data_IF_300997520964
#
_entry.id   IF_300997520964
#
_cell.length_a   1.000
_cell.length_b   1.000
_cell.length_c   1.000
_cell.angle_alpha   90.00
_cell.angle_beta   90.00
_cell.angle_gamma   90.00
#
_symmetry.space_group_name_H-M   'P 1'
#
loop_
_entity.id
_entity.type
_entity.pdbx_description
1 polymer ?
#
# COMPACT_ATOMS: atom_id res chain seq x y z
N UNK A 1 19.54 5.29 15.21
CA UNK A 1 19.91 6.15 14.07
C UNK A 1 20.07 5.47 13.03
N UNK A 2 19.37 5.18 12.13
CA UNK A 2 19.43 4.58 10.69
C UNK A 2 19.84 5.48 9.66
N UNK A 3 21.21 6.05 9.30
CA UNK A 3 21.47 7.12 8.41
C UNK A 3 20.87 6.24 6.72
N UNK A 4 19.69 7.07 6.43
CA UNK A 4 19.10 6.77 5.54
C UNK A 4 19.65 7.04 4.04
N UNK A 5 20.91 6.25 4.01
CA UNK A 5 21.98 7.16 2.61
C UNK A 5 21.11 7.33 1.72
N UNK A 6 21.17 8.17 1.16
CA UNK A 6 20.59 8.41 -0.25
C UNK A 6 21.26 7.56 -1.19
N UNK A 7 20.67 6.39 -1.78
CA UNK A 7 20.92 5.66 -2.85
C UNK A 7 21.24 6.80 -4.43
N UNK A 8 22.17 7.45 -4.99
CA UNK A 8 22.49 7.76 -6.01
C UNK A 8 22.46 6.56 -7.04
N UNK A 9 21.20 6.65 -7.90
CA UNK A 9 21.48 5.70 -9.26
C UNK A 9 20.30 4.59 -8.62
N UNK A 10 19.33 4.63 -8.09
CA UNK A 10 18.18 3.87 -8.36
C UNK A 10 17.72 3.85 -9.17
N UNK A 11 17.57 2.63 -10.04
CA UNK A 11 17.41 1.96 -10.86
C UNK A 11 15.95 1.70 -11.14
N UNK A 12 14.99 2.38 -11.65
CA UNK A 12 13.34 1.60 -11.70
C UNK A 12 13.36 1.10 -12.60
N UNK A 13 13.19 -0.47 -12.43
CA UNK A 13 12.95 -1.24 -13.56
C UNK A 13 11.28 -0.91 -13.78
N UNK A 14 10.65 -0.37 -14.77
CA UNK A 14 9.60 -0.73 -15.38
C UNK A 14 9.20 -1.82 -16.51
N UNK A 15 8.02 -2.22 -16.29
CA UNK A 15 7.41 -3.05 -17.60
C UNK A 15 8.19 -4.42 -17.35
N UNK A 16 8.39 -5.52 -16.35
CA UNK A 16 9.27 -6.42 -16.38
C UNK A 16 8.66 -7.03 -15.90
N UNK A 17 7.14 -7.26 -15.23
CA UNK A 17 5.91 -8.17 -15.05
C UNK A 17 6.36 -8.27 -13.18
N UNK A 18 7.22 -7.61 -12.34
CA UNK A 18 7.62 -7.67 -11.21
C UNK A 18 6.94 -6.72 -10.05
N UNK A 19 6.58 -7.35 -9.03
CA UNK A 19 6.02 -6.23 -8.18
C UNK A 19 7.32 -5.56 -7.49
N UNK A 20 6.76 -3.93 -6.75
CA UNK A 20 7.52 -2.82 -6.60
C UNK A 20 7.09 -2.82 -5.18
N UNK A 21 8.07 -2.41 -4.59
CA UNK A 21 7.99 -2.22 -3.19
C UNK A 21 7.76 -0.70 -3.10
N UNK A 22 7.39 0.56 -3.08
CA UNK A 22 7.38 2.24 -3.04
C UNK A 22 6.65 2.32 -1.58
N UNK A 23 8.20 2.85 -1.35
CA UNK A 23 7.92 4.09 -0.53
C UNK A 23 8.01 5.58 -0.92
N UNK A 24 7.82 6.30 -0.14
CA UNK A 24 7.57 7.70 -0.22
C UNK A 24 6.95 8.62 0.98
N UNK A 25 7.44 9.39 1.67
CA UNK A 25 7.38 10.44 2.64
C UNK A 25 6.61 11.41 2.13
N UNK A 26 5.70 12.45 3.26
CA UNK A 26 5.25 13.34 3.32
C UNK A 26 6.79 14.28 3.58
N UNK A 27 6.29 15.87 3.18
CA UNK A 27 7.90 16.85 3.15
C UNK A 27 8.30 16.91 4.63
N UNK A 28 9.73 16.89 4.40
CA UNK A 28 10.37 16.93 5.85
C UNK A 28 10.09 15.42 6.60
N UNK A 29 9.48 14.90 6.36
CA UNK A 29 8.93 13.26 7.64
C UNK A 29 7.59 14.35 8.39
N UNK A 30 7.44 15.17 7.93
CA UNK A 30 6.04 15.79 9.20
C UNK A 30 4.76 14.93 8.93
N UNK A 31 3.93 14.77 10.25
CA UNK A 31 3.04 13.97 10.05
C UNK A 31 1.61 14.19 9.67
N UNK A 32 1.11 14.69 8.05
CA UNK A 32 0.72 14.93 7.51
C UNK A 32 -0.66 14.12 7.05
N UNK A 33 0.00 12.91 7.35
CA UNK A 33 -1.21 11.88 6.99
C UNK A 33 -1.69 11.15 8.57
N UNK A 34 -1.13 11.91 10.11
CA UNK A 34 -1.85 11.51 11.13
C UNK A 34 -3.13 11.61 11.48
N UNK A 35 -3.51 12.16 10.92
CA UNK A 35 -5.48 12.00 10.74
C UNK A 35 -6.20 11.34 10.07
N UNK A 36 -6.98 10.67 10.65
CA UNK A 36 -8.03 10.08 9.90
C UNK A 36 -8.75 10.44 8.69
N UNK A 37 -8.59 11.85 8.59
CA UNK A 37 -9.50 12.78 7.88
C UNK A 37 -8.26 12.37 6.23
N UNK A 38 -7.17 12.54 6.52
CA UNK A 38 -5.42 12.61 5.28
C UNK A 38 -5.53 11.16 4.99
N UNK A 39 -5.53 10.00 5.68
CA UNK A 39 -5.56 8.79 5.51
C UNK A 39 -6.33 9.04 4.50
N UNK A 40 -7.73 8.65 5.14
CA UNK A 40 -8.69 8.28 4.25
C UNK A 40 -8.62 8.97 2.95
N UNK A 41 -8.58 10.11 2.24
CA UNK A 41 -8.17 10.85 1.27
C UNK A 41 -6.97 9.88 0.73
N UNK A 42 -6.14 9.92 1.04
CA UNK A 42 -5.06 8.75 0.52
C UNK A 42 -5.29 7.67 0.35
N UNK A 43 -6.45 6.63 0.93
CA UNK A 43 -6.92 5.51 0.35
C UNK A 43 -7.99 5.86 -0.86
N UNK A 44 -9.02 6.94 -0.89
CA UNK A 44 -9.76 7.06 -1.63
C UNK A 44 -8.92 7.16 -3.32
N UNK A 45 -7.88 8.22 -3.14
CA UNK A 45 -6.70 8.60 -4.22
C UNK A 45 -6.09 7.48 -4.52
N UNK A 46 -6.10 6.78 -4.04
CA UNK A 46 -5.46 5.11 -4.36
C UNK A 46 -6.37 4.43 -5.20
N UNK A 47 -7.21 4.20 -4.68
CA UNK A 47 -8.27 3.43 -5.54
C UNK A 47 -8.91 4.04 -6.48
N UNK A 48 -8.71 5.45 -6.65
CA UNK A 48 -9.04 6.21 -8.41
C UNK A 48 -8.01 5.83 -8.90
N UNK A 49 -6.71 5.63 -8.34
CA UNK A 49 -5.48 6.04 -9.10
C UNK A 49 -5.20 4.52 -9.65
N UNK A 50 -5.65 3.49 -8.85
CA UNK A 50 -5.49 1.79 -9.08
C UNK A 50 -6.38 1.66 -10.19
N UNK A 51 -7.76 1.99 -10.42
CA UNK A 51 -8.15 1.81 -11.00
C UNK A 51 -8.06 2.35 -12.77
N UNK A 52 -7.95 3.41 -12.69
CA UNK A 52 -7.10 4.47 -13.90
C UNK A 52 -6.27 3.78 -14.20
N UNK A 53 -5.28 3.67 -13.76
CA UNK A 53 -4.10 3.47 -14.61
C UNK A 53 -3.80 1.70 -14.39
N UNK A 54 -4.64 0.89 -13.87
CA UNK A 54 -4.84 -0.83 -13.83
C UNK A 54 -3.73 -1.11 -13.61
N UNK A 55 -3.30 -0.72 -12.01
CA UNK A 55 -2.39 -1.46 -11.41
C UNK A 55 -3.32 -2.42 -10.12
N UNK A 56 -2.33 -3.49 -9.80
CA UNK A 56 -2.88 -4.23 -8.53
C UNK A 56 -2.27 -3.73 -7.74
N UNK A 57 -2.92 -3.62 -5.92
CA UNK A 57 -2.28 -3.17 -4.98
C UNK A 57 -2.40 -5.01 -4.14
N UNK A 58 -1.43 -4.88 -3.76
CA UNK A 58 -1.18 -6.12 -3.11
C UNK A 58 -0.41 -6.05 -1.70
N UNK A 59 -0.50 -5.10 -1.46
CA UNK A 59 -0.46 -4.98 0.37
C UNK A 59 -0.17 -3.09 0.02
N UNK A 60 -0.58 -2.62 1.30
CA UNK A 60 0.06 -0.86 1.66
C UNK A 60 -0.13 -0.48 3.31
N UNK A 61 0.61 0.37 3.94
CA UNK A 61 0.54 0.74 4.95
C UNK A 61 0.74 1.78 5.29
N UNK A 62 -0.04 2.70 6.08
CA UNK A 62 -0.20 4.54 5.88
C UNK A 62 0.50 4.74 7.33
N UNK A 63 1.78 5.38 7.12
CA UNK A 63 2.03 5.50 8.56
C UNK A 63 1.83 7.06 8.88
N UNK A 64 1.92 7.91 9.83
CA UNK A 64 1.52 9.66 9.85
C UNK A 64 2.57 10.09 9.09
N UNK A 65 3.68 9.72 8.38
CA UNK A 65 4.54 10.66 8.23
C UNK A 65 5.53 9.61 6.71
N UNK A 66 5.09 8.71 6.35
CA UNK A 66 5.26 8.12 4.91
C UNK A 66 3.59 6.78 4.79
N UNK A 67 4.52 6.14 3.31
CA UNK A 67 3.49 5.41 3.21
C UNK A 67 4.60 4.31 2.52
N UNK A 68 4.31 3.08 2.79
CA UNK A 68 4.20 2.07 2.11
C UNK A 68 3.59 1.04 1.11
N UNK A 69 3.74 0.63 -0.22
CA UNK A 69 2.93 -0.25 -0.65
C UNK A 69 3.39 -1.16 -1.68
N UNK A 70 3.08 -2.48 -1.78
CA UNK A 70 3.58 -3.23 -2.73
C UNK A 70 2.40 -3.53 -3.64
N UNK A 71 2.65 -3.28 -5.19
CA UNK A 71 2.23 -3.05 -6.04
C UNK A 71 2.38 -3.93 -7.06
N UNK A 72 2.08 -4.10 -8.40
CA UNK A 72 2.19 -4.47 -9.85
C UNK A 72 2.76 -2.93 -10.88
N UNK A 73 3.04 -3.47 -12.18
CA UNK A 73 3.34 -2.27 -12.99
C UNK A 73 1.95 -2.05 -13.94
N UNK A 74 1.80 -0.65 -13.30
CA UNK A 74 0.77 -0.43 -14.48
C UNK A 74 0.45 -0.68 -15.85
N UNK A 75 -1.10 -1.13 -16.35
CA UNK A 75 -1.25 -1.50 -17.80
C UNK A 75 -1.43 -0.45 -18.52
N UNK A 76 -2.09 0.48 -18.25
CA UNK A 76 -2.27 2.01 -18.95
C UNK A 76 -1.23 2.75 -19.28
N UNK A 77 -0.10 2.82 -18.09
CA UNK A 77 0.97 3.95 -18.08
C UNK A 77 2.16 3.64 -17.04
N UNK A 78 2.99 4.25 -17.78
CA UNK A 78 4.50 3.83 -16.40
C UNK A 78 3.77 3.70 -15.12
N UNK A 79 4.03 2.78 -14.39
CA UNK A 79 3.71 3.15 -12.59
C UNK A 79 4.51 4.46 -12.45
N UNK A 80 5.48 4.84 -12.67
CA UNK A 80 5.95 6.43 -11.87
C UNK A 80 5.06 7.40 -12.30
N UNK A 81 4.02 7.39 -13.55
CA UNK A 81 3.21 8.37 -13.48
C UNK A 81 1.86 7.54 -12.68
N UNK A 82 1.67 7.05 -12.42
CA UNK A 82 0.61 6.33 -11.67
C UNK A 82 0.76 6.82 -9.75
N UNK A 83 1.96 7.32 -9.83
CA UNK A 83 2.39 7.13 -8.63
C UNK A 83 2.49 8.67 -8.46
N UNK A 84 2.99 9.44 -9.63
CA UNK A 84 2.96 10.65 -9.39
C UNK A 84 1.43 11.15 -9.50
N UNK A 85 0.42 10.74 -10.25
CA UNK A 85 -1.01 11.78 -9.99
C UNK A 85 -1.06 11.31 -8.77
N UNK A 86 -1.43 9.69 -7.98
CA UNK A 86 -1.47 9.21 -6.82
C UNK A 86 -1.16 10.82 -5.88
N UNK A 87 0.20 11.12 -5.48
CA UNK A 87 0.82 11.96 -4.70
C UNK A 87 -0.03 13.32 -5.14
N UNK A 88 -0.01 13.93 -6.21
CA UNK A 88 -0.79 15.34 -7.14
C UNK A 88 -2.19 15.06 -6.36
N UNK A 89 -3.11 14.21 -6.62
CA UNK A 89 -4.10 13.78 -6.38
C UNK A 89 -4.17 14.32 -4.61
N UNK A 90 -3.47 13.59 -4.07
CA UNK A 90 -3.59 14.33 -2.19
C UNK A 90 -3.13 15.54 -2.29
N UNK A 91 -2.27 15.72 -2.48
CA UNK A 91 -1.62 17.02 -2.65
C UNK A 91 -2.92 18.26 -2.54
N UNK A 92 -2.98 18.06 -4.02
CA UNK A 92 -4.34 19.43 -4.03
C UNK A 92 -5.67 19.27 -3.44
N UNK A 93 -6.00 18.14 -2.59
CA UNK A 93 -7.57 18.54 -1.77
C UNK A 93 -6.46 18.56 -0.67
N UNK A 94 -5.39 18.33 -0.02
CA UNK A 94 -4.69 18.62 0.88
C UNK A 94 -4.10 20.66 1.59
N UNK A 95 -4.80 21.21 2.45
CA UNK A 95 -4.00 22.19 3.12
C UNK A 95 -2.51 22.58 3.01
N UNK A 96 -1.72 21.33 3.35
CA UNK A 96 -0.21 21.54 3.00
C UNK A 96 1.00 21.71 2.03
N UNK A 97 1.46 22.11 1.82
CA UNK A 97 2.49 23.08 1.09
C UNK A 97 3.90 22.79 1.36
N UNK A 98 4.88 22.27 0.40
CA UNK A 98 4.47 21.21 -0.17
C UNK A 98 3.88 19.58 0.57
N UNK A 99 3.39 19.38 -0.06
CA UNK A 99 3.12 17.75 0.92
C UNK A 99 3.86 16.66 0.51
N UNK A 100 4.51 16.41 -0.16
CA UNK A 100 5.61 15.31 -0.09
C UNK A 100 6.83 15.65 -0.67
N UNK A 101 7.72 14.83 -0.14
CA UNK A 101 8.77 14.52 -0.73
C UNK A 101 8.89 14.69 -2.64
N UNK A 102 10.00 15.34 -2.95
CA UNK A 102 9.62 14.98 -4.39
C UNK A 102 10.17 13.31 -4.94
N UNK A 103 10.91 13.15 -4.40
CA UNK A 103 11.30 11.46 -4.94
C UNK A 103 10.58 10.51 -4.20
N UNK A 104 10.55 8.96 -4.47
CA UNK A 104 10.70 7.78 -3.33
C UNK A 104 10.87 6.95 -3.64
N UNK A 105 11.17 5.96 -2.88
CA UNK A 105 11.39 4.93 -3.74
C UNK A 105 11.18 3.69 -3.64
N UNK A 106 11.89 3.04 -4.58
CA UNK A 106 11.09 1.87 -5.34
C UNK A 106 12.19 0.91 -5.34
N UNK A 107 11.71 -0.35 -4.95
CA UNK A 107 12.82 -1.71 -4.65
C UNK A 107 11.78 -2.50 -5.49
N UNK A 108 12.63 -3.18 -6.80
CA UNK A 108 11.61 -4.00 -7.44
C UNK A 108 12.27 -5.56 -6.42
N UNK A 109 11.08 -6.15 -6.90
CA UNK A 109 10.83 -7.83 -5.99
C UNK A 109 10.94 -8.45 -7.11
N UNK A 110 11.55 -9.47 -7.16
CA UNK A 110 11.59 -10.08 -8.74
C UNK A 110 11.58 -11.66 -8.28
N UNK A 111 11.05 -12.28 -6.97
CA UNK A 111 10.95 -13.27 -6.25
C UNK A 111 10.09 -13.81 -5.90
N UNK A 112 8.62 -14.84 -5.67
CA UNK A 112 7.55 -14.87 -5.57
C UNK A 112 7.65 -14.93 -4.15
N UNK A 113 8.28 -15.27 -3.39
CA UNK A 113 9.09 -15.47 -1.59
C UNK A 113 9.05 -13.82 -1.02
N UNK A 114 9.69 -12.70 -1.64
CA UNK A 114 9.59 -11.52 -1.08
C UNK A 114 8.47 -10.71 -1.12
N UNK A 115 7.14 -10.93 -2.15
CA UNK A 115 6.16 -9.64 -2.08
C UNK A 115 5.43 -10.13 -0.32
N UNK A 116 5.21 -11.62 -0.06
CA UNK A 116 5.14 -12.17 1.31
C UNK A 116 5.45 -12.01 2.34
N UNK A 117 7.32 -11.75 2.20
CA UNK A 117 8.39 -10.84 3.50
C UNK A 117 7.67 -9.27 3.66
N UNK A 118 7.38 -8.70 1.92
CA UNK A 118 6.98 -7.21 2.44
C UNK A 118 5.85 -6.85 2.94
N UNK A 119 5.08 -7.80 2.73
CA UNK A 119 3.88 -7.32 2.86
C UNK A 119 3.93 -7.42 4.48
N UNK A 120 4.77 -8.52 5.31
CA UNK A 120 4.42 -9.02 6.71
C UNK A 120 5.30 -7.87 7.15
N UNK A 121 6.40 -7.32 6.66
CA UNK A 121 7.04 -6.30 7.22
C UNK A 121 5.92 -5.07 7.40
N UNK A 122 5.23 -4.58 6.38
CA UNK A 122 4.49 -3.71 6.11
C UNK A 122 3.46 -3.63 7.49
N UNK A 123 2.53 -5.01 7.46
CA UNK A 123 1.63 -4.99 8.53
C UNK A 123 2.21 -5.10 9.84
N UNK A 124 3.35 -5.47 9.96
CA UNK A 124 4.23 -5.56 11.61
C UNK A 124 4.19 -3.85 11.66
N UNK A 125 4.41 -3.28 10.90
CA UNK A 125 5.47 -1.63 11.32
C UNK A 125 4.73 -0.36 12.17
N UNK A 126 3.62 -0.38 11.67
CA UNK A 126 2.61 0.13 13.30
C UNK A 126 2.97 0.28 14.32
N UNK A 127 2.69 -1.07 14.89
CA UNK A 127 3.07 -2.18 16.32
C UNK A 127 4.78 -1.88 16.29
N UNK A 128 5.38 -2.24 15.51
CA UNK A 128 6.96 -2.20 15.58
C UNK A 128 7.41 -0.43 16.15
N UNK A 129 6.58 0.28 15.65
CA UNK A 129 6.84 2.03 16.20
C UNK A 129 5.90 2.53 16.79
N UNK A 130 4.83 1.37 17.46
CA UNK A 130 4.40 1.83 19.15
C UNK A 130 3.18 2.99 18.73
N UNK A 131 2.52 2.30 17.49
CA UNK A 131 1.11 3.05 17.17
C UNK A 131 0.09 2.67 17.11
N UNK A 132 0.00 1.61 17.58
CA UNK A 132 -0.91 0.08 17.81
C UNK A 132 -0.15 -1.20 19.11
N UNK A 133 -0.48 -1.45 19.63
CA UNK A 133 -0.59 -2.70 19.93
C UNK A 133 0.07 -3.87 19.54
N UNK A 134 -0.94 -3.97 18.35
CA UNK A 134 -0.88 -5.56 17.35
C UNK A 134 -1.26 -4.91 15.99
N UNK A 135 -0.57 -5.19 15.06
CA UNK A 135 -0.95 -5.19 13.38
C UNK A 135 -2.67 -5.01 13.17
N UNK A 136 -3.43 -6.05 13.66
CA UNK A 136 -4.83 -5.91 12.95
C UNK A 136 -5.73 -4.42 13.84
N UNK A 137 -5.37 -3.51 14.90
CA UNK A 137 -5.45 -2.27 15.25
C UNK A 137 -5.57 -1.25 14.48
N UNK A 138 -4.19 -1.61 13.36
CA UNK A 138 -3.93 -0.14 12.82
C UNK A 138 -4.93 -0.57 11.10
N UNK A 139 -5.81 0.61 11.33
CA UNK A 139 -7.07 0.32 10.31
C UNK A 139 -6.46 0.96 8.69
N UNK A 140 -5.12 1.70 9.06
CA UNK A 140 -4.73 2.56 7.65
C UNK A 140 -3.76 1.48 7.14
N UNK A 141 -4.03 0.01 7.06
CA UNK A 141 -3.13 -0.80 6.36
C UNK A 141 -3.85 -2.48 5.53
N UNK A 142 -3.11 -2.81 4.65
CA UNK A 142 -3.75 -3.80 4.09
C UNK A 142 -4.17 -5.43 4.89
N UNK A 143 -3.83 -5.43 6.05
CA UNK A 143 -3.48 -6.25 6.65
C UNK A 143 -5.04 -6.80 7.29
N UNK A 144 -6.16 -6.10 7.51
CA UNK A 144 -7.54 -6.47 8.10
C UNK A 144 -8.03 -7.56 6.95
N UNK A 145 -7.76 -7.09 5.79
CA UNK A 145 -8.08 -7.99 4.39
C UNK A 145 -7.64 -8.95 4.03
N UNK A 146 -6.39 -9.07 4.55
CA UNK A 146 -5.83 -10.44 4.31
C UNK A 146 -6.46 -11.37 5.82
N UNK A 147 -6.12 -10.65 6.69
CA UNK A 147 -6.75 -11.41 8.37
C UNK A 147 -8.39 -12.06 8.13
N UNK A 148 -9.00 -11.52 7.40
CA UNK A 148 -10.56 -11.46 7.36
C UNK A 148 -11.25 -11.43 5.75
N UNK A 149 -10.58 -11.08 4.55
CA UNK A 149 -10.96 -11.10 3.27
C UNK A 149 -11.89 -10.14 3.43
N UNK A 150 -12.30 -9.24 4.06
CA UNK A 150 -13.12 -8.23 4.09
C UNK A 150 -12.53 -7.24 3.14
N UNK A 151 -13.07 -6.64 2.05
CA UNK A 151 -13.05 -5.65 1.02
C UNK A 151 -12.67 -4.31 2.12
N UNK A 152 -12.14 -2.83 1.75
CA UNK A 152 -11.69 -2.23 2.47
C UNK A 152 -12.06 -1.04 0.97
N UNK A 153 -11.63 0.18 1.42
CA UNK A 153 -11.33 1.54 -0.07
C UNK A 153 -10.85 0.87 -0.89
N UNK A 154 -9.57 0.46 -0.76
CA UNK A 154 -8.24 -0.09 -2.07
C UNK A 154 -8.88 -1.75 -2.16
N UNK A 155 -9.27 -1.84 -3.16
CA UNK A 155 -9.38 -3.03 -3.59
C UNK A 155 -7.58 -3.84 -3.29
N UNK A 156 -7.59 -5.12 -2.59
CA UNK A 156 -6.23 -5.62 -2.09
C UNK A 156 -6.17 -7.04 -3.79
N UNK A 157 -5.75 -7.18 -4.26
CA UNK A 157 -5.13 -7.92 -4.99
C UNK A 157 -4.69 -9.62 -4.59
N UNK A 158 -5.35 -10.67 -4.23
CA UNK A 158 -5.28 -11.74 -2.85
C UNK A 158 -6.11 -12.74 -3.75
N UNK A 159 -5.88 -13.89 -2.62
CA UNK A 159 -6.09 -15.00 -2.56
C UNK A 159 -7.81 -14.87 -2.65
N UNK A 160 -8.35 -14.06 -1.38
CA UNK A 160 -9.73 -13.84 -1.24
C UNK A 160 -10.13 -12.86 -2.18
N UNK A 161 -9.31 -12.41 -3.24
CA UNK A 161 -9.98 -11.42 -4.26
C UNK A 161 -9.97 -12.18 -5.09
N UNK A 162 -9.28 -13.15 -5.77
CA UNK A 162 -9.56 -14.33 -6.67
C UNK A 162 -10.77 -14.82 -6.41
N UNK A 163 -11.04 -15.23 -5.13
CA UNK A 163 -12.17 -16.69 -4.68
C UNK A 163 -13.49 -16.19 -5.00
N UNK A 164 -13.46 -14.63 -4.24
CA UNK A 164 -14.80 -13.80 -5.34
C UNK A 164 -15.00 -13.73 -6.37
N UNK A 165 -14.04 -13.66 -7.50
CA UNK A 165 -14.08 -13.30 -8.86
C UNK A 165 -14.17 -15.06 -9.23
N UNK A 166 -13.81 -15.88 -8.66
CA UNK A 166 -14.15 -17.48 -9.05
C UNK A 166 -15.72 -17.89 -8.60
N UNK A 167 -16.55 -16.75 -7.79
CA UNK A 167 -17.20 -17.17 -7.01
C UNK A 167 -17.21 -18.26 -5.96
N UNK A 168 -16.21 -18.32 -5.18
CA UNK A 168 -16.34 -20.01 -4.50
C UNK A 168 -16.26 -19.11 -3.63
N UNK A 169 -16.54 -17.87 -2.87
CA UNK A 169 -16.46 -17.23 -1.51
C UNK A 169 -18.02 -16.47 -1.80
N UNK A 170 -18.72 -16.82 -0.57
CA UNK A 170 -20.03 -15.75 -0.75
C UNK A 170 -19.87 -14.44 0.05
N UNK A 171 -19.79 -13.15 -0.80
CA UNK A 171 -19.83 -12.17 0.13
C UNK A 171 -20.30 -12.20 0.83
N UNK A 172 -21.90 -12.90 1.13
CA UNK A 172 -22.29 -13.00 2.67
C UNK A 172 -22.12 -13.85 3.50
N UNK A 173 -20.95 -14.56 3.36
CA UNK A 173 -20.54 -15.99 4.10
C UNK A 173 -19.35 -15.52 5.25
N UNK A 174 -19.13 -13.99 5.56
CA UNK A 174 -18.11 -13.29 5.98
C UNK A 174 -18.62 -13.25 7.43
N UNK A 175 -19.48 -14.14 8.26
CA UNK A 175 -19.64 -14.02 9.70
C UNK A 175 -19.42 -15.74 10.07
N UNK A 176 -18.70 -16.46 9.57
CA UNK A 176 -18.01 -18.02 10.03
C UNK A 176 -16.67 -18.18 9.96
N UNK A 177 -16.41 -18.61 11.14
CA UNK A 177 -14.99 -18.62 11.12
C UNK A 177 -14.72 -19.98 9.87
N UNK A 178 -13.62 -19.50 9.15
CA UNK A 178 -13.20 -20.66 8.47
C UNK A 178 -11.66 -20.27 8.54
N UNK A 179 -11.29 -21.59 9.34
CA UNK A 179 -9.85 -21.98 10.13
C UNK A 179 -9.04 -21.05 9.17
N UNK A 180 -7.73 -20.50 9.68
CA UNK A 180 -6.38 -20.33 9.08
C UNK A 180 -5.77 -20.85 8.47
N UNK A 181 -5.65 -20.81 6.98
CA UNK A 181 -4.60 -21.42 6.54
C UNK A 181 -3.36 -21.09 7.14
N UNK A 182 -2.54 -22.35 7.96
CA UNK A 182 -1.20 -21.72 8.23
C UNK A 182 -0.16 -21.09 7.54
N UNK A 183 0.09 -20.12 7.39
CA UNK A 183 1.34 -19.19 7.23
C UNK A 183 2.57 -20.30 6.91
#
# INVERSE_FOLDING_TARGET
MYDVGMTKGLVRYQQCGSFHFITFSCYRRLTYLGTVAARNLFKQSLEVMRARYQFFVIGYDLMPEHIHMLVNEAKKALLSKAIQALKLSVSVQSRERPFWQPRYDDFNVHNEEKPAEKRGYMHRNPAKRGLVEKPEDWRWSSFRHYATGKQGTVEIESFWTQARRDGLVDPRSQNRDLGHPQI
#
